data_IF_353688690478
#
_entry.id   IF_353688690478
#
_cell.length_a   1.000
_cell.length_b   1.000
_cell.length_c   1.000
_cell.angle_alpha   90.00
_cell.angle_beta   90.00
_cell.angle_gamma   90.00
#
_symmetry.space_group_name_H-M   'P 1'
#
loop_
_entity.id
_entity.type
_entity.pdbx_description
1 polymer ?
#
# COMPACT_ATOMS: atom_id res chain seq x y z
N UNK A 1 15.94 31.05 32.98
CA UNK A 1 16.58 29.89 32.92
C UNK A 1 15.59 28.88 32.12
N UNK A 2 15.67 28.73 31.10
CA UNK A 2 15.15 27.78 29.97
C UNK A 2 15.02 27.01 29.95
N UNK A 3 14.45 25.85 30.17
CA UNK A 3 14.90 24.06 30.01
C UNK A 3 14.13 24.15 28.27
N UNK A 4 15.55 23.65 27.90
CA UNK A 4 15.70 22.86 26.67
C UNK A 4 14.82 21.55 27.30
N UNK A 5 13.70 21.31 26.32
CA UNK A 5 13.51 20.09 26.94
C UNK A 5 13.63 19.18 25.60
N UNK A 6 14.83 18.12 26.24
CA UNK A 6 15.59 17.10 25.32
C UNK A 6 14.65 16.54 24.50
N UNK A 7 14.74 16.67 23.25
CA UNK A 7 13.90 15.86 22.42
C UNK A 7 14.78 14.53 22.39
N UNK A 8 13.87 13.43 23.62
CA UNK A 8 14.44 12.13 23.10
C UNK A 8 14.22 11.62 21.88
N UNK A 9 15.12 10.95 21.36
CA UNK A 9 16.13 10.37 19.87
C UNK A 9 15.12 9.49 19.49
N UNK A 10 13.69 9.90 19.45
CA UNK A 10 12.21 8.60 18.46
C UNK A 10 11.17 9.57 18.24
N UNK A 11 11.69 10.46 18.50
CA UNK A 11 9.86 11.57 18.31
C UNK A 11 10.44 12.20 16.71
N UNK A 12 9.03 11.62 15.99
CA UNK A 12 8.86 12.36 14.35
C UNK A 12 8.69 13.62 14.50
N UNK A 13 9.51 14.64 13.97
CA UNK A 13 9.39 16.03 13.50
C UNK A 13 7.78 16.40 13.21
N UNK A 14 7.38 17.27 14.66
CA UNK A 14 5.75 17.33 13.98
C UNK A 14 5.52 18.12 12.85
N UNK A 15 4.31 17.91 12.35
CA UNK A 15 3.78 18.71 10.98
C UNK A 15 5.04 18.69 10.07
N UNK A 16 5.66 17.69 9.57
CA UNK A 16 6.60 17.37 9.16
C UNK A 16 6.31 17.53 6.91
N UNK A 17 4.86 17.17 6.92
CA UNK A 17 4.72 16.92 6.09
C UNK A 17 2.47 17.23 6.10
N UNK A 18 2.85 18.34 5.42
CA UNK A 18 1.91 19.37 4.91
C UNK A 18 0.94 18.32 4.48
N UNK A 19 -0.73 19.01 4.62
CA UNK A 19 -1.60 18.61 3.76
C UNK A 19 -1.69 17.92 2.30
N UNK A 20 -1.02 18.76 1.79
CA UNK A 20 -1.04 18.54 0.07
C UNK A 20 -0.04 17.20 -0.26
N UNK A 21 1.09 17.57 0.59
CA UNK A 21 2.46 16.18 0.35
C UNK A 21 1.93 14.82 1.15
N UNK A 22 0.87 14.92 2.13
CA UNK A 22 0.26 13.94 2.24
C UNK A 22 -0.58 12.98 1.15
N UNK A 23 -1.51 14.02 0.47
CA UNK A 23 -2.67 13.07 0.03
C UNK A 23 -1.68 13.07 -1.52
N UNK A 24 -0.57 13.76 -1.99
CA UNK A 24 -0.01 12.76 -2.57
C UNK A 24 0.77 11.81 -2.90
N UNK A 25 1.37 11.90 -1.74
CA UNK A 25 2.04 10.79 -1.47
C UNK A 25 0.66 9.21 -1.00
N UNK A 26 -0.08 8.93 -0.97
CA UNK A 26 -1.20 8.58 -0.82
C UNK A 26 -2.11 8.32 -1.86
N UNK A 27 -2.00 9.09 -2.72
CA UNK A 27 -2.38 9.06 -3.95
C UNK A 27 -1.41 8.34 -4.74
N UNK A 28 -0.44 8.25 -4.77
CA UNK A 28 1.30 7.80 -5.06
C UNK A 28 1.16 6.65 -5.04
N UNK A 29 1.01 6.00 -3.40
CA UNK A 29 1.47 4.52 -3.00
C UNK A 29 0.16 4.22 -3.31
N UNK A 30 -1.26 4.71 -3.51
CA UNK A 30 -2.56 3.48 -4.13
C UNK A 30 -2.10 3.24 -5.59
N UNK A 31 -0.95 3.37 -6.15
CA UNK A 31 -0.94 3.13 -7.73
C UNK A 31 -2.06 2.99 -8.64
N UNK A 32 -2.47 3.86 -8.84
CA UNK A 32 -3.69 4.34 -9.73
C UNK A 32 -3.63 3.65 -11.21
N UNK A 33 -2.43 3.78 -11.31
CA UNK A 33 -2.01 2.92 -13.01
C UNK A 33 -1.73 1.73 -12.97
N UNK A 34 -1.63 1.03 -12.02
CA UNK A 34 -1.42 -0.01 -11.24
C UNK A 34 -3.26 -1.06 -11.55
N UNK A 35 -3.63 -0.13 -10.84
CA UNK A 35 -5.10 -0.54 -11.01
C UNK A 35 -6.20 -0.64 -12.47
N UNK A 36 -5.56 0.46 -12.47
CA UNK A 36 -6.07 0.83 -14.33
C UNK A 36 -5.35 0.15 -14.94
N UNK A 37 -4.57 -0.60 -15.47
CA UNK A 37 -3.71 -1.01 -16.72
C UNK A 37 -3.30 -2.46 -15.97
N UNK A 38 -3.99 -2.60 -15.08
CA UNK A 38 -3.18 -4.55 -14.71
C UNK A 38 -4.69 -5.46 -14.21
N UNK A 39 -5.17 -4.52 -12.83
CA UNK A 39 -6.02 -4.95 -12.67
C UNK A 39 -7.39 -5.13 -12.94
N UNK A 40 -7.52 -3.79 -13.79
CA UNK A 40 -8.97 -3.77 -14.09
C UNK A 40 -9.57 -4.16 -15.64
N UNK A 41 -8.12 -4.95 -16.55
CA UNK A 41 -8.35 -5.69 -17.81
C UNK A 41 -8.32 -6.98 -16.83
N UNK A 42 -8.26 -7.48 -16.33
CA UNK A 42 -8.52 -8.76 -15.58
C UNK A 42 -9.33 -8.84 -14.95
N UNK A 43 -10.15 -7.94 -14.16
CA UNK A 43 -11.71 -7.59 -13.59
C UNK A 43 -12.63 -7.96 -14.64
N UNK A 44 -12.29 -7.37 -16.26
CA UNK A 44 -12.90 -7.50 -16.80
C UNK A 44 -13.04 -8.55 -18.01
N UNK A 45 -11.99 -8.99 -17.76
CA UNK A 45 -11.65 -10.54 -18.46
C UNK A 45 -12.64 -11.50 -17.76
N UNK A 46 -12.21 -12.11 -16.22
CA UNK A 46 -12.66 -13.12 -15.52
C UNK A 46 -13.30 -12.99 -14.44
N UNK A 47 -13.80 -11.46 -14.78
CA UNK A 47 -14.80 -11.53 -13.46
C UNK A 47 -16.33 -10.95 -13.73
N UNK A 48 -17.24 -10.37 -13.26
CA UNK A 48 -18.81 -10.19 -13.29
C UNK A 48 -19.32 -9.82 -14.79
N UNK A 49 -18.15 -9.18 -15.30
CA UNK A 49 -18.70 -8.94 -16.57
C UNK A 49 -19.62 -7.40 -16.77
N UNK A 50 -20.73 -6.97 -17.30
CA UNK A 50 -21.31 -6.01 -17.10
C UNK A 50 -21.49 -5.61 -15.74
N UNK A 51 -21.45 -6.32 -14.35
CA UNK A 51 -21.18 -5.98 -13.13
C UNK A 51 -20.32 -5.55 -12.49
N UNK A 52 -19.01 -4.96 -12.98
CA UNK A 52 -18.08 -4.27 -12.28
C UNK A 52 -17.90 -2.79 -12.36
N UNK A 53 -18.76 -2.39 -13.22
CA UNK A 53 -18.56 -0.61 -12.86
C UNK A 53 -19.78 -0.45 -11.42
N UNK A 54 -20.56 -1.68 -11.47
CA UNK A 54 -21.38 -1.54 -9.76
C UNK A 54 -20.51 -1.90 -8.63
N UNK A 55 -19.89 -3.24 -8.75
CA UNK A 55 -18.75 -2.98 -7.94
C UNK A 55 -17.96 -2.72 -7.46
N UNK A 56 -17.50 -1.62 -8.44
CA UNK A 56 -16.83 -0.70 -8.25
C UNK A 56 -17.15 0.99 -7.47
N UNK A 57 -18.54 1.10 -7.33
CA UNK A 57 -19.39 1.60 -6.99
C UNK A 57 -19.77 1.62 -5.75
N UNK A 58 -19.62 0.29 -5.34
CA UNK A 58 -19.89 -0.54 -4.18
C UNK A 58 -19.08 -0.49 -2.96
N UNK A 59 -17.79 -0.49 -3.30
CA UNK A 59 -16.60 -0.60 -2.90
C UNK A 59 -15.59 0.19 -2.73
N UNK A 60 -16.07 1.82 -3.23
CA UNK A 60 -15.98 2.86 -2.98
C UNK A 60 -17.29 3.41 -1.94
N UNK A 61 -17.96 3.14 -1.65
CA UNK A 61 -19.00 3.72 -0.72
C UNK A 61 -18.63 2.84 0.52
N UNK A 62 -18.08 1.56 0.43
CA UNK A 62 -17.35 0.86 1.56
C UNK A 62 -15.99 1.55 1.85
N UNK A 63 -15.21 2.03 1.06
CA UNK A 63 -14.65 2.23 1.53
C UNK A 63 -14.57 3.72 1.93
N UNK A 64 -15.31 4.80 1.64
CA UNK A 64 -16.14 6.16 1.95
C UNK A 64 -16.50 6.06 3.61
N UNK A 65 -17.51 4.88 3.82
CA UNK A 65 -17.88 4.35 5.17
C UNK A 65 -16.66 4.03 6.14
N UNK A 66 -16.11 3.21 5.60
CA UNK A 66 -14.61 3.20 6.50
C UNK A 66 -13.76 4.42 6.50
N UNK A 67 -13.13 5.19 5.39
CA UNK A 67 -12.64 6.52 5.80
C UNK A 67 -13.41 7.54 6.92
N UNK A 68 -14.66 8.10 6.66
CA UNK A 68 -15.29 8.35 7.82
C UNK A 68 -15.04 8.18 9.60
N UNK A 69 -15.00 6.79 9.37
CA UNK A 69 -15.12 5.96 11.06
C UNK A 69 -12.63 6.37 11.06
N UNK A 70 -12.49 5.96 10.09
CA UNK A 70 -10.99 6.11 10.43
C UNK A 70 -10.53 7.45 11.03
N UNK A 71 -10.93 8.16 9.78
CA UNK A 71 -10.76 10.15 10.66
C UNK A 71 -11.49 10.38 11.98
N UNK A 72 -12.28 9.96 12.36
CA UNK A 72 -13.21 10.07 13.78
C UNK A 72 -12.15 9.38 14.74
N UNK A 73 -11.31 8.56 14.29
CA UNK A 73 -10.59 7.49 15.58
C UNK A 73 -9.20 8.12 15.45
N UNK A 74 -8.96 8.68 14.23
CA UNK A 74 -7.09 9.08 14.27
C UNK A 74 -7.54 10.59 14.90
N UNK A 75 -8.29 11.53 15.05
CA UNK A 75 -8.66 12.34 16.08
C UNK A 75 -7.93 12.41 17.50
N UNK A 76 -8.15 11.01 17.84
CA UNK A 76 -8.09 10.55 19.56
C UNK A 76 -6.79 9.66 19.64
N UNK A 77 -6.53 9.20 18.51
CA UNK A 77 -5.59 8.72 19.02
C UNK A 77 -4.10 8.55 18.03
N UNK A 78 -3.23 9.54 18.12
CA UNK A 78 -2.09 9.84 17.54
C UNK A 78 -0.87 9.00 17.94
N UNK A 79 -0.60 7.71 17.16
CA UNK A 79 0.16 6.63 17.11
C UNK A 79 0.65 6.21 15.89
N UNK A 80 2.29 5.89 15.76
CA UNK A 80 2.38 5.61 14.67
C UNK A 80 2.32 4.02 14.09
N UNK A 81 1.54 2.96 14.95
CA UNK A 81 0.85 1.61 14.66
C UNK A 81 -0.38 1.79 14.27
N UNK A 82 -0.93 3.02 14.00
CA UNK A 82 -2.11 3.07 12.65
C UNK A 82 -3.11 2.16 13.75
N UNK A 83 -3.55 0.85 12.56
CA UNK A 83 -4.71 -0.45 12.76
C UNK A 83 -4.53 -0.90 13.89
N UNK A 84 -3.12 -1.17 14.61
CA UNK A 84 -2.71 -1.59 16.07
C UNK A 84 -3.31 -1.22 16.78
N UNK A 85 -3.26 0.23 16.86
CA UNK A 85 -3.50 1.05 18.51
C UNK A 85 -4.85 1.70 18.15
N UNK A 86 -5.34 1.74 16.96
CA UNK A 86 -6.91 1.53 16.98
C UNK A 86 -7.61 0.38 17.60
N UNK A 87 -7.02 -0.56 16.98
CA UNK A 87 -7.83 -2.27 17.68
C UNK A 87 -7.45 -1.66 19.00
N UNK A 88 -6.28 -2.02 19.59
CA UNK A 88 -5.63 -2.32 20.96
C UNK A 88 -6.58 -1.14 21.61
N UNK A 89 -7.02 -0.04 21.48
CA UNK A 89 -7.52 1.03 22.12
C UNK A 89 -8.89 0.58 22.35
N UNK A 90 -9.33 0.53 21.05
CA UNK A 90 -10.81 -0.27 20.94
C UNK A 90 -11.57 -1.13 21.64
N UNK A 91 -10.72 -2.39 21.55
CA UNK A 91 -11.15 -3.23 21.69
C UNK A 91 -10.15 -4.50 22.45
N UNK A 92 -9.19 -3.99 22.85
CA UNK A 92 -7.84 -4.65 24.08
C UNK A 92 -7.06 -5.45 22.66
N UNK A 93 -5.96 -5.49 23.52
CA UNK A 93 -4.48 -5.82 23.54
C UNK A 93 -4.73 -7.27 22.27
N UNK A 94 -5.54 -8.48 22.72
CA UNK A 94 -5.66 -9.15 21.73
C UNK A 94 -6.27 -8.95 20.28
N UNK A 95 -6.93 -8.14 20.05
CA UNK A 95 -7.48 -7.69 19.24
C UNK A 95 -6.48 -7.18 18.22
N UNK A 96 -5.82 -6.15 18.98
CA UNK A 96 -4.70 -5.64 18.15
C UNK A 96 -3.82 -6.48 17.55
N UNK A 97 -3.51 -7.56 18.43
CA UNK A 97 -2.82 -8.44 17.62
C UNK A 97 -3.14 -9.15 16.20
N UNK A 98 -4.36 -9.89 16.62
CA UNK A 98 -5.26 -10.16 15.35
C UNK A 98 -5.00 -9.29 14.55
N UNK A 99 -5.32 -7.95 14.54
CA UNK A 99 -5.05 -7.06 13.46
C UNK A 99 -4.11 -6.50 13.11
N UNK A 100 -2.81 -7.09 13.38
CA UNK A 100 -1.50 -6.63 12.82
C UNK A 100 -1.40 -8.18 12.03
N UNK A 101 -1.13 -9.37 12.64
CA UNK A 101 -1.14 -10.43 11.47
C UNK A 101 -2.01 -10.24 10.28
N UNK A 102 -3.02 -9.81 10.30
CA UNK A 102 -4.34 -9.59 9.56
C UNK A 102 -3.47 -8.86 8.49
N UNK A 103 -3.07 -7.85 8.78
CA UNK A 103 -2.43 -6.85 8.30
C UNK A 103 -1.27 -7.41 7.22
N UNK A 104 -0.78 -8.17 7.91
CA UNK A 104 0.80 -8.59 7.48
C UNK A 104 0.46 -9.63 6.50
N UNK A 105 -0.31 -10.41 6.71
CA UNK A 105 -0.94 -11.10 5.53
C UNK A 105 -1.25 -10.60 4.69
N UNK A 106 -2.46 -10.05 4.58
CA UNK A 106 -3.28 -8.73 3.56
C UNK A 106 -1.92 -8.20 2.57
N UNK A 107 -0.90 -7.41 3.39
CA UNK A 107 0.14 -6.76 2.56
C UNK A 107 1.14 -8.11 1.80
N UNK A 108 1.10 -8.61 2.51
CA UNK A 108 2.05 -10.44 1.59
C UNK A 108 1.22 -10.64 0.55
N UNK A 109 -0.05 -11.15 0.57
CA UNK A 109 -0.71 -11.48 -0.70
C UNK A 109 -0.64 -10.31 -1.71
N UNK A 110 -0.88 -9.11 -0.91
CA UNK A 110 -1.13 -7.97 -2.11
C UNK A 110 0.08 -7.60 -2.87
N UNK A 111 1.55 -8.19 -2.04
CA UNK A 111 2.43 -8.27 -2.74
C UNK A 111 3.23 -9.51 -3.96
N UNK A 112 2.52 -10.54 -3.25
CA UNK A 112 2.59 -11.47 -4.05
C UNK A 112 1.59 -11.71 -5.38
N UNK A 113 0.31 -10.76 -5.47
CA UNK A 113 -0.38 -10.63 -6.74
C UNK A 113 -0.06 -9.54 -7.56
N UNK A 114 1.06 -8.83 -6.58
CA UNK A 114 1.56 -7.42 -8.15
C UNK A 114 2.63 -8.15 -8.42
N UNK A 115 3.69 -8.64 -7.72
CA UNK A 115 4.15 -9.64 -8.32
C UNK A 115 4.36 -10.27 -9.61
N UNK A 116 3.25 -10.82 -9.15
CA UNK A 116 2.71 -12.18 -10.70
C UNK A 116 2.49 -11.64 -11.65
N UNK A 117 1.31 -10.44 -11.44
CA UNK A 117 0.88 -9.34 -12.62
C UNK A 117 2.01 -8.63 -13.35
N UNK A 118 3.06 -8.22 -12.65
CA UNK A 118 4.52 -7.70 -13.17
C UNK A 118 5.14 -8.94 -14.27
N UNK A 119 5.16 -9.89 -13.67
CA UNK A 119 5.76 -11.16 -14.36
C UNK A 119 4.84 -11.51 -15.47
N UNK A 120 3.69 -11.41 -15.40
CA UNK A 120 2.99 -11.57 -16.68
C UNK A 120 2.64 -10.72 -17.58
N UNK A 121 2.81 -9.27 -17.31
CA UNK A 121 2.61 -8.34 -18.40
C UNK A 121 4.12 -8.39 -19.07
N UNK A 122 4.93 -8.56 -17.75
CA UNK A 122 6.07 -8.16 -19.02
C UNK A 122 6.71 -9.68 -19.82
N UNK A 123 5.97 -10.67 -19.44
CA UNK A 123 6.26 -11.99 -20.48
C UNK A 123 5.49 -11.69 -21.44
N UNK A 124 4.46 -11.23 -22.02
CA UNK A 124 3.60 -10.87 -22.89
C UNK A 124 4.01 -9.60 -23.52
N UNK A 125 4.70 -8.72 -22.93
CA UNK A 125 5.37 -7.41 -23.83
C UNK A 125 6.66 -7.95 -24.47
N UNK A 126 7.57 -8.78 -23.50
CA UNK A 126 8.72 -9.27 -24.29
C UNK A 126 8.64 -10.88 -25.24
N UNK A 127 7.53 -11.58 -24.64
CA UNK A 127 6.97 -12.06 -25.72
C UNK A 127 6.58 -11.60 -27.51
N UNK A 128 6.46 -10.38 -27.78
CA UNK A 128 6.39 -9.59 -28.76
C UNK A 128 7.67 -9.57 -29.54
N UNK A 129 8.62 -9.04 -28.57
CA UNK A 129 10.17 -8.81 -29.15
C UNK A 129 10.97 -10.24 -29.55
N UNK A 130 10.57 -11.26 -29.44
CA UNK A 130 10.79 -12.57 -29.61
C UNK A 130 11.90 -12.94 -28.27
N UNK A 131 11.57 -12.72 -27.20
CA UNK A 131 12.14 -13.41 -25.91
C UNK A 131 11.16 -13.94 -24.85
N UNK A 132 11.37 -15.53 -25.17
CA UNK A 132 10.01 -16.11 -24.73
C UNK A 132 10.24 -16.45 -23.43
N UNK A 133 10.38 -15.86 -22.17
CA UNK A 133 10.67 -16.48 -20.63
C UNK A 133 9.38 -16.68 -20.15
N UNK A 134 9.36 -17.86 -19.21
CA UNK A 134 8.16 -17.81 -18.54
C UNK A 134 8.07 -16.76 -17.39
N UNK A 135 6.60 -16.39 -17.09
CA UNK A 135 6.53 -15.07 -16.18
C UNK A 135 7.24 -15.39 -14.67
N UNK A 136 7.74 -16.54 -14.12
CA UNK A 136 7.95 -16.37 -12.78
C UNK A 136 9.28 -15.81 -13.31
N UNK A 137 10.24 -15.98 -14.10
CA UNK A 137 11.48 -15.14 -14.54
C UNK A 137 11.66 -14.29 -14.46
N UNK A 138 10.48 -13.31 -15.03
CA UNK A 138 10.50 -11.46 -14.90
C UNK A 138 10.06 -10.89 -13.18
N UNK A 139 9.12 -12.44 -12.41
CA UNK A 139 8.36 -12.24 -11.10
C UNK A 139 10.02 -12.12 -10.55
N UNK A 140 10.87 -13.13 -10.50
CA UNK A 140 11.63 -13.43 -9.76
C UNK A 140 12.87 -12.37 -10.12
N UNK A 141 13.07 -11.59 -11.09
CA UNK A 141 13.98 -10.24 -11.40
C UNK A 141 13.70 -9.42 -10.87
N UNK A 142 12.23 -9.06 -10.67
CA UNK A 142 11.47 -8.06 -9.85
C UNK A 142 12.00 -7.96 -8.59
N UNK A 143 11.71 -9.27 -7.99
CA UNK A 143 11.87 -9.45 -6.49
C UNK A 143 13.23 -9.18 -6.11
N UNK A 144 13.80 -9.58 -6.72
CA UNK A 144 15.58 -9.20 -6.64
C UNK A 144 15.75 -8.04 -6.88
N UNK A 145 15.16 -6.98 -7.55
CA UNK A 145 15.48 -5.86 -7.93
C UNK A 145 15.18 -4.93 -6.65
N UNK A 146 13.86 -5.20 -6.58
CA UNK A 146 13.12 -4.45 -4.84
C UNK A 146 13.65 -4.75 -3.82
N UNK A 147 14.20 -6.12 -3.71
CA UNK A 147 14.93 -6.18 -2.72
C UNK A 147 16.39 -5.49 -2.53
N UNK A 148 16.90 -5.31 -3.36
CA UNK A 148 18.36 -4.98 -3.77
C UNK A 148 18.25 -3.35 -3.42
N UNK A 149 17.17 -2.76 -4.11
CA UNK A 149 16.91 -1.41 -3.95
C UNK A 149 16.13 -0.81 -2.61
N UNK A 150 15.65 -1.83 -1.93
CA UNK A 150 14.70 -1.87 -0.78
C UNK A 150 16.16 -2.03 0.61
N UNK A 151 17.22 -2.72 -0.28
CA UNK A 151 18.74 -2.92 1.02
C UNK A 151 19.61 -1.70 1.14
N UNK A 152 19.44 -1.14 -0.73
CA UNK A 152 20.35 0.11 -0.42
C UNK A 152 19.77 1.48 -0.60
N UNK A 153 18.88 1.65 -0.86
CA UNK A 153 18.19 2.80 -0.45
C UNK A 153 16.83 3.10 -0.34
N UNK A 154 16.65 2.82 1.35
CA UNK A 154 15.40 3.18 1.74
C UNK A 154 14.71 4.51 1.72
N UNK A 155 16.11 5.83 1.71
CA UNK A 155 15.73 7.24 0.91
C UNK A 155 15.70 7.28 0.04
N UNK A 156 15.81 6.96 -1.35
CA UNK A 156 15.40 7.04 -2.47
C UNK A 156 13.93 6.96 -2.54
N UNK A 157 13.22 6.19 -1.72
CA UNK A 157 12.07 5.94 -2.16
C UNK A 157 11.21 6.94 -1.33
N UNK A 158 11.68 7.77 -0.76
CA UNK A 158 11.49 8.80 0.11
C UNK A 158 11.71 10.26 -0.82
N UNK A 159 12.71 10.11 -1.74
CA UNK A 159 13.81 11.45 -2.13
C UNK A 159 12.63 10.92 -3.89
N UNK A 160 11.91 10.03 -3.89
CA UNK A 160 11.42 10.17 -5.74
C UNK A 160 9.69 10.66 -5.24
N UNK A 161 9.20 10.47 -4.43
CA UNK A 161 8.06 10.69 -3.75
C UNK A 161 7.80 11.85 -3.38
N UNK A 162 8.39 13.26 -2.98
CA UNK A 162 8.02 14.64 -2.81
C UNK A 162 9.06 15.01 -4.52
#
# INVERSE_FOLDING_TARGET
MSEFTEIGPNRLRRNSLGLVAVTFMVISAAAPLTGVAGAMPLAFLLGNGTGIPLTFILLTLIMLAFAAGYVAMSRHVINAGAFYAYAARGLGGSWGGAVSIMALVAYNTMQFGLIGLLGGISAGVFGGFGVTMPWWVYSLIAVVLVGVLGYRHVDLSAKVMV
#
